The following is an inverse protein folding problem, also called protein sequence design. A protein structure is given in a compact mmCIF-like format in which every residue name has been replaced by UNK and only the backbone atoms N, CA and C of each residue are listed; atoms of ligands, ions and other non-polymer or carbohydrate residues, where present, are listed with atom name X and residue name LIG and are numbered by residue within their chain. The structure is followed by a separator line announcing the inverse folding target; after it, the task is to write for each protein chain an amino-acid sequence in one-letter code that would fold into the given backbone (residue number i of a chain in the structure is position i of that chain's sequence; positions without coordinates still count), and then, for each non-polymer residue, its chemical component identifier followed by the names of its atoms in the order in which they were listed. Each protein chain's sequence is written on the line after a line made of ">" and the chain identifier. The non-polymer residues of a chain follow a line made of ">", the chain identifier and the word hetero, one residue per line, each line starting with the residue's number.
data_IF_093572344011
#
_entry.id   IF_093572344011
#
_cell.length_a   1.000
_cell.length_b   1.000
_cell.length_c   1.000
_cell.angle_alpha   90.00
_cell.angle_beta   90.00
_cell.angle_gamma   90.00
#
_symmetry.space_group_name_H-M   'P 1'
#
loop_
_entity.id
_entity.type
_entity.pdbx_description
1 polymer ?
#
# COMPACT_ATOMS: atom_id res chain seq x y z
N UNK A 1 2.24 7.27 -8.13
CA UNK A 1 3.08 6.61 -7.98
C UNK A 1 3.85 6.99 -6.64
N UNK A 2 3.83 6.55 -5.71
CA UNK A 2 4.39 7.00 -4.48
C UNK A 2 5.52 6.22 -3.67
N UNK A 3 6.43 6.74 -2.50
CA UNK A 3 7.19 5.62 -2.42
C UNK A 3 6.57 4.55 -1.19
N UNK A 4 5.41 5.19 -0.91
CA UNK A 4 4.69 3.26 -0.40
C UNK A 4 4.22 2.27 -1.55
N UNK A 5 4.32 2.94 -2.75
CA UNK A 5 4.06 1.86 -3.93
C UNK A 5 5.58 0.85 -4.37
N UNK A 6 6.56 1.69 -4.47
CA UNK A 6 7.96 1.45 -4.08
C UNK A 6 7.91 0.23 -3.32
N UNK A 7 7.91 0.46 -2.06
CA UNK A 7 8.01 -0.56 -1.16
C UNK A 7 6.83 -1.38 -0.60
N UNK A 8 5.44 -1.48 -1.34
CA UNK A 8 4.96 -2.87 -1.39
C UNK A 8 5.12 -3.27 -2.56
N UNK A 9 6.27 -2.89 -3.47
CA UNK A 9 5.86 -4.01 -4.69
C UNK A 9 6.92 -4.61 -4.38
N UNK A 10 7.53 -4.92 -3.35
CA UNK A 10 9.14 -5.28 -2.58
C UNK A 10 8.65 -6.21 -1.32
N UNK A 11 8.86 -7.66 -1.54
CA UNK A 11 8.42 -8.50 -0.15
C UNK A 11 9.28 -8.20 0.91
N UNK A 12 10.31 -7.79 0.73
CA UNK A 12 11.65 -7.69 1.79
C UNK A 12 11.44 -5.78 2.54
N UNK A 13 11.14 -5.25 1.93
CA UNK A 13 10.58 -3.47 2.63
C UNK A 13 9.54 -2.92 3.36
N UNK A 14 9.23 -4.16 4.23
CA UNK A 14 7.97 -4.13 5.29
C UNK A 14 8.89 -3.27 6.57
N UNK A 15 9.84 -3.07 6.76
CA UNK A 15 10.00 -2.52 7.63
C UNK A 15 10.34 -0.73 7.19
N UNK A 16 10.18 -0.38 5.55
CA UNK A 16 10.37 0.72 5.07
C UNK A 16 9.07 1.04 5.13
N UNK A 17 7.82 -0.21 4.63
CA UNK A 17 6.47 0.40 4.65
C UNK A 17 6.08 0.84 6.28
N UNK A 18 6.17 0.21 7.09
CA UNK A 18 6.03 0.08 8.66
C UNK A 18 6.16 2.06 8.86
N UNK A 19 7.89 2.60 8.89
CA UNK A 19 8.26 3.56 9.14
C UNK A 19 7.65 4.79 7.93
N UNK A 20 7.72 4.48 6.56
CA UNK A 20 6.40 5.28 5.89
C UNK A 20 4.73 5.30 6.42
N UNK A 21 4.35 4.43 6.83
CA UNK A 21 3.06 4.28 7.59
C UNK A 21 2.85 5.02 9.36
N UNK A 22 3.77 4.68 9.80
CA UNK A 22 4.42 5.52 11.05
C UNK A 22 4.05 7.17 10.59
N UNK A 23 4.92 8.03 9.03
CA UNK A 23 5.27 8.99 9.23
C UNK A 23 3.38 9.76 8.56
N UNK A 24 2.53 8.83 8.63
CA UNK A 24 1.19 9.20 8.20
C UNK A 24 0.99 9.51 6.38
N UNK A 25 1.71 8.20 5.66
CA UNK A 25 2.27 8.37 4.18
C UNK A 25 0.71 7.97 3.81
N UNK A 26 0.08 8.73 3.19
CA UNK A 26 -1.25 8.07 2.52
C UNK A 26 -1.24 6.89 1.28
N UNK A 27 -1.81 5.83 1.99
CA UNK A 27 -1.78 4.63 1.53
C UNK A 27 -3.08 4.63 0.55
N UNK A 28 -4.03 5.56 0.33
CA UNK A 28 -4.95 5.14 -0.86
C UNK A 28 -4.37 6.15 -2.12
N UNK A 29 -3.27 6.69 -1.99
CA UNK A 29 -3.10 7.20 -3.75
C UNK A 29 -2.48 6.20 -4.69
N UNK A 30 -3.24 6.87 -5.38
CA UNK A 30 -3.24 5.74 -6.52
C UNK A 30 -1.75 5.88 -7.40
N UNK A 31 -1.55 4.54 -8.19
CA UNK A 31 -0.63 4.43 -9.30
C UNK A 31 -0.93 5.36 -10.56
N UNK A 32 0.05 5.05 -11.44
CA UNK A 32 -0.15 5.55 -13.00
C UNK A 32 -1.12 4.47 -13.60
N UNK A 33 -1.10 3.32 -12.79
CA UNK A 33 -2.53 2.41 -13.43
C UNK A 33 -3.57 2.33 -12.44
N UNK A 34 -3.86 3.23 -11.75
CA UNK A 34 -5.06 3.40 -10.31
C UNK A 34 -4.78 2.19 -9.61
N UNK A 35 -3.67 1.29 -9.49
CA UNK A 35 -3.17 0.26 -8.38
C UNK A 35 -2.95 1.03 -7.38
N UNK A 36 -3.33 0.90 -6.33
CA UNK A 36 -2.69 1.30 -4.85
C UNK A 36 -1.78 0.73 -4.48
N UNK A 37 -0.89 0.84 -3.39
CA UNK A 37 0.01 0.23 -2.52
C UNK A 37 -0.26 -1.32 -1.83
N UNK A 38 -1.49 -1.38 -1.90
CA UNK A 38 -2.08 -2.78 -1.21
C UNK A 38 -2.10 -3.66 -2.63
N UNK A 39 -2.68 -3.25 -3.77
CA UNK A 39 -3.07 -3.78 -5.12
C UNK A 39 -1.26 -4.70 -4.85
N UNK A 40 -0.42 -3.53 -5.39
CA UNK A 40 1.13 -4.16 -5.58
C UNK A 40 1.51 -5.43 -4.14
N UNK A 41 1.11 -4.81 -3.39
CA UNK A 41 1.64 -5.98 -1.61
C UNK A 41 0.79 -7.25 -2.54
N UNK A 42 -0.24 -7.25 -2.74
CA UNK A 42 -0.94 -8.10 -2.68
C UNK A 42 -0.35 -9.07 -3.77
N UNK A 43 0.26 -8.40 -5.53
CA UNK A 43 0.70 -8.89 -6.23
C UNK A 43 2.40 -9.04 -5.99
N UNK A 44 2.69 -8.42 -4.88
CA UNK A 44 4.13 -8.86 -4.59
C UNK A 44 4.05 -10.51 -3.55
N UNK A 45 2.98 -10.71 -3.24
CA UNK A 45 2.58 -11.99 -2.45
C UNK A 45 2.92 -11.74 -0.78
N UNK A 46 3.45 -10.57 -0.53
CA UNK A 46 3.70 -10.14 0.96
C UNK A 46 2.65 -9.91 1.82
N UNK A 47 2.30 -10.89 2.52
CA UNK A 47 1.26 -10.76 3.67
C UNK A 47 1.55 -9.80 4.96
N UNK A 48 3.07 -9.95 5.07
CA UNK A 48 3.35 -8.91 6.23
C UNK A 48 3.48 -7.40 5.88
N UNK A 49 3.18 -7.00 4.46
CA UNK A 49 3.02 -5.80 3.72
C UNK A 49 1.93 -5.30 3.47
N UNK A 50 0.99 -6.49 3.25
CA UNK A 50 -0.74 -6.04 3.11
C UNK A 50 -1.11 -6.12 4.78
N UNK A 51 -0.40 -6.72 5.94
CA UNK A 51 -0.96 -6.60 7.00
C UNK A 51 -0.83 -5.21 7.80
N UNK A 52 0.60 -4.76 7.25
CA UNK A 52 0.82 -3.42 7.89
C UNK A 52 0.11 -2.27 6.91
N UNK A 53 -0.39 -2.38 5.63
CA UNK A 53 -1.04 -1.33 5.22
C UNK A 53 -2.77 -1.51 5.74
N UNK A 54 -3.17 -2.59 6.01
CA UNK A 54 -4.52 -2.55 6.26
C UNK A 54 -4.23 -2.21 8.15
N UNK A 55 -3.68 -2.60 8.78
CA UNK A 55 -3.26 -1.72 10.65
C UNK A 55 -3.21 -0.44 9.83
N UNK A 56 -3.43 0.41 8.59
CA UNK A 56 -3.27 2.21 9.25
C UNK A 56 -4.83 2.32 9.37
N UNK A 57 -4.75 2.72 10.65
CA UNK A 57 -6.30 3.42 11.01
C UNK A 57 -6.96 4.43 9.93
N UNK A 58 -6.08 5.10 8.64
CA UNK A 58 -7.05 5.77 8.08
C UNK A 58 -7.15 4.81 6.98
N UNK A 59 -7.07 3.70 6.71
CA UNK A 59 -7.20 3.05 5.16
C UNK A 59 -8.33 3.05 5.85
N UNK A 60 -9.46 4.04 5.09
CA UNK A 60 -10.70 3.96 4.84
C UNK A 60 -11.01 3.11 3.57
N UNK A 61 -11.15 2.06 3.68
CA UNK A 61 -11.02 0.90 2.67
C UNK A 61 -12.38 1.29 2.28
N UNK A 62 -12.64 2.31 1.35
CA UNK A 62 -14.02 3.00 0.78
C UNK A 62 -14.04 1.81 -0.42
N UNK A 63 -14.61 1.00 -0.66
CA UNK A 63 -14.48 -0.06 -1.90
C UNK A 63 -14.93 1.21 -3.51
N UNK A 64 -14.19 1.35 -3.57
CA UNK A 64 -14.33 2.20 -5.18
C UNK A 64 -13.20 1.99 -6.05
N UNK A 65 -12.78 0.40 -6.14
CA UNK A 65 -12.23 -0.47 -7.35
C UNK A 65 -12.63 0.54 -8.27
N UNK A 66 -12.93 1.74 -8.74
CA UNK A 66 -13.00 2.11 -9.83
C UNK A 66 -12.30 1.59 -11.33
N UNK A 67 -12.72 0.48 -11.82
CA UNK A 67 -12.08 -0.55 -13.00
C UNK A 67 -12.68 0.76 -13.92
N UNK A 68 -12.34 1.50 -14.41
CA UNK A 68 -12.86 2.23 -15.94
C UNK A 68 -11.93 2.08 -16.82
#
# INVERSE_FOLDING_TARGET
>A
MTPLHLAASNKHTWRDLQALNFKGADVTSTGRNGCTPLHLAVKAGSLKTVKILLNCPFAKYTGTERFG
#
